data_IF_429704887972
#
_entry.id   IF_429704887972
#
_cell.length_a   1.000
_cell.length_b   1.000
_cell.length_c   1.000
_cell.angle_alpha   90.00
_cell.angle_beta   90.00
_cell.angle_gamma   90.00
#
_symmetry.space_group_name_H-M   'P 1'
#
loop_
_entity.id
_entity.type
_entity.pdbx_description
1 polymer ?
#
# COMPACT_ATOMS: atom_id res chain seq x y z
N UNK A 1 10.45 -10.48 26.82
CA UNK A 1 9.50 -9.48 27.19
C UNK A 1 8.93 -9.44 26.10
N UNK A 2 7.07 -10.31 25.89
CA UNK A 2 6.23 -10.22 24.55
C UNK A 2 5.65 -8.54 24.69
N UNK A 3 6.24 -8.19 23.57
CA UNK A 3 5.92 -6.57 22.62
C UNK A 3 4.72 -7.70 21.80
N UNK A 4 3.71 -6.57 22.92
CA UNK A 4 2.09 -6.63 22.37
C UNK A 4 1.27 -6.13 20.90
N UNK A 5 1.88 -6.87 20.14
CA UNK A 5 1.62 -6.82 18.55
C UNK A 5 -0.01 -6.47 18.35
N UNK A 6 -0.72 -6.73 19.79
CA UNK A 6 -2.11 -5.98 19.43
C UNK A 6 -2.48 -4.92 18.84
N UNK A 7 -1.32 -3.93 18.54
CA UNK A 7 -1.67 -2.82 17.81
C UNK A 7 -3.07 -2.89 17.14
N UNK A 8 -3.98 -2.47 17.39
CA UNK A 8 -5.03 -2.73 16.42
C UNK A 8 -5.07 -1.70 15.42
N UNK A 9 -5.38 -2.36 14.49
CA UNK A 9 -5.25 -1.09 12.67
C UNK A 9 -5.20 0.61 12.74
N UNK A 10 -6.57 0.37 14.14
CA UNK A 10 -6.73 1.57 14.59
C UNK A 10 -5.62 2.50 14.68
N UNK A 11 -4.75 1.72 15.89
CA UNK A 11 -3.17 2.43 16.20
C UNK A 11 -2.35 2.83 15.36
N UNK A 12 -1.98 1.90 14.41
CA UNK A 12 -1.51 2.15 13.36
C UNK A 12 -2.14 3.35 11.88
N UNK A 13 -3.19 3.21 11.81
CA UNK A 13 -4.03 4.12 11.23
C UNK A 13 -4.13 5.49 11.74
N UNK A 14 -4.48 5.65 12.97
CA UNK A 14 -4.16 6.79 14.15
C UNK A 14 -3.13 7.36 14.39
N UNK A 15 -1.74 6.95 14.64
CA UNK A 15 -1.03 7.22 14.86
C UNK A 15 -0.03 7.69 13.49
N UNK A 16 -0.22 6.95 12.21
CA UNK A 16 -0.12 7.46 10.78
C UNK A 16 -0.80 9.07 10.45
N UNK A 17 -1.90 9.09 11.59
CA UNK A 17 -2.75 10.39 11.36
C UNK A 17 -2.47 11.63 11.90
N UNK A 18 -1.55 11.29 13.05
CA UNK A 18 -1.32 11.92 14.37
C UNK A 18 0.17 12.81 13.63
N UNK A 19 1.37 11.53 12.82
CA UNK A 19 2.09 12.35 12.37
C UNK A 19 1.82 13.03 11.19
N UNK A 20 0.59 12.61 10.09
CA UNK A 20 0.94 13.53 8.75
C UNK A 20 -0.02 14.64 8.97
N UNK A 21 -1.34 14.67 10.10
CA UNK A 21 -1.71 16.18 10.41
C UNK A 21 -1.00 17.25 10.55
N UNK A 22 -0.11 17.41 11.58
CA UNK A 22 0.83 18.51 11.36
C UNK A 22 1.89 18.84 10.73
N UNK A 23 2.09 17.90 9.44
CA UNK A 23 2.50 17.81 8.28
C UNK A 23 1.82 18.73 7.11
N UNK A 24 0.21 18.41 7.22
CA UNK A 24 -0.36 18.73 6.33
C UNK A 24 -0.92 20.15 7.02
N UNK A 25 -1.02 20.35 7.63
CA UNK A 25 -1.08 21.79 8.17
C UNK A 25 0.14 22.59 8.20
N UNK A 26 1.44 22.42 8.16
CA UNK A 26 2.64 23.32 8.27
C UNK A 26 2.51 23.39 6.24
N UNK A 27 2.51 22.40 5.20
CA UNK A 27 2.56 22.68 4.48
C UNK A 27 0.97 23.59 3.83
N UNK A 28 -0.35 23.12 4.23
CA UNK A 28 -1.37 24.59 4.31
C UNK A 28 -0.98 25.83 4.41
N UNK A 29 0.08 26.16 6.08
CA UNK A 29 0.11 27.35 5.99
C UNK A 29 1.42 27.95 5.12
N UNK A 30 2.56 27.44 4.92
CA UNK A 30 3.49 27.67 3.50
C UNK A 30 2.91 27.58 2.62
N UNK A 31 1.79 27.14 1.87
CA UNK A 31 1.20 27.44 0.77
C UNK A 31 0.51 28.46 0.69
N UNK A 32 -0.05 29.68 1.87
CA UNK A 32 -1.04 30.28 1.93
C UNK A 32 -2.40 29.94 1.13
N UNK A 33 -2.66 28.70 1.31
CA UNK A 33 -4.10 27.40 1.09
C UNK A 33 -5.12 28.56 1.42
N UNK A 34 -6.16 29.28 1.07
CA UNK A 34 -7.40 29.90 1.22
C UNK A 34 -8.08 28.64 2.00
N UNK A 35 -9.05 29.42 2.80
CA UNK A 35 -10.08 28.47 3.16
C UNK A 35 -11.06 27.91 1.81
N UNK A 36 -11.44 26.63 2.06
CA UNK A 36 -12.53 26.92 0.71
C UNK A 36 -13.69 27.38 1.08
N UNK A 37 -14.14 28.33 0.18
CA UNK A 37 -15.38 28.70 0.63
C UNK A 37 -16.88 27.97 -0.15
N UNK A 38 -16.55 27.34 -0.93
CA UNK A 38 -17.23 26.03 -0.54
C UNK A 38 -16.70 24.50 -1.28
N UNK A 39 -17.48 23.95 -0.37
CA UNK A 39 -17.10 22.20 -0.25
C UNK A 39 -17.98 21.73 -1.77
N UNK A 40 -17.60 21.63 -2.57
CA UNK A 40 -18.52 20.82 -3.43
C UNK A 40 -18.48 19.50 -3.30
N UNK A 41 -20.89 19.30 -3.30
CA UNK A 41 -20.55 18.09 -3.14
C UNK A 41 -20.05 16.09 -3.43
N UNK A 42 -19.20 16.61 -4.14
CA UNK A 42 -18.46 15.63 -5.37
C UNK A 42 -17.22 15.61 -4.40
N UNK A 43 -16.59 17.01 -3.96
CA UNK A 43 -15.56 16.60 -3.13
C UNK A 43 -15.21 15.90 -1.81
N UNK A 44 -16.56 16.48 -0.88
CA UNK A 44 -17.03 15.75 -0.28
C UNK A 44 -17.21 14.21 -0.09
N UNK A 45 -18.28 13.70 -1.50
CA UNK A 45 -18.25 12.44 -1.56
C UNK A 45 -16.81 11.34 -1.59
N UNK A 46 -15.82 11.74 -2.49
CA UNK A 46 -14.81 11.68 -2.54
C UNK A 46 -14.45 11.41 -1.68
N UNK A 47 -13.96 12.43 -0.60
CA UNK A 47 -12.97 12.01 0.91
C UNK A 47 -13.59 11.04 1.75
N UNK A 48 -15.13 11.05 1.94
CA UNK A 48 -15.83 10.04 2.17
C UNK A 48 -15.91 8.58 1.22
N UNK A 49 -15.95 8.44 0.37
CA UNK A 49 -15.57 7.29 -0.05
C UNK A 49 -14.35 7.33 -0.06
N UNK A 50 -13.23 7.45 -0.13
CA UNK A 50 -11.87 7.06 -0.08
C UNK A 50 -11.47 6.51 1.74
N UNK A 51 -11.67 7.53 2.17
CA UNK A 51 -11.68 7.45 4.06
C UNK A 51 -12.67 6.02 4.97
N UNK A 52 -13.76 5.88 3.59
CA UNK A 52 -14.72 4.77 4.08
C UNK A 52 -14.08 3.28 3.49
N UNK A 53 -14.58 3.84 1.83
CA UNK A 53 -14.13 2.17 0.88
C UNK A 53 -12.73 1.84 0.57
N UNK A 54 -12.01 3.43 0.79
CA UNK A 54 -10.23 3.18 0.11
C UNK A 54 -9.12 2.66 1.62
N UNK A 55 -9.61 3.33 2.63
CA UNK A 55 -9.17 3.26 3.92
C UNK A 55 -9.71 2.14 4.79
N UNK A 56 -10.66 2.19 5.76
CA UNK A 56 -11.11 1.33 6.51
C UNK A 56 -11.78 0.35 5.80
N UNK A 57 -12.65 -0.16 4.91
CA UNK A 57 -13.07 -1.53 4.02
C UNK A 57 -11.73 -2.12 3.82
N UNK A 58 -10.81 -1.11 2.80
CA UNK A 58 -9.60 -1.63 2.30
C UNK A 58 -8.55 -2.39 3.46
N UNK A 59 -8.38 -1.89 4.72
CA UNK A 59 -7.55 -2.36 5.92
C UNK A 59 -8.30 -3.10 6.54
N UNK A 60 -9.37 -3.45 6.79
CA UNK A 60 -9.98 -4.39 7.42
C UNK A 60 -9.67 -5.86 6.14
N UNK A 61 -10.35 -5.68 5.21
CA UNK A 61 -10.10 -7.22 4.27
C UNK A 61 -8.53 -7.47 4.06
N UNK A 62 -7.98 -6.46 4.21
CA UNK A 62 -6.25 -6.43 3.97
C UNK A 62 -5.88 -7.72 5.41
N UNK A 63 -6.01 -6.66 6.43
CA UNK A 63 -5.68 -7.90 7.84
C UNK A 63 -6.46 -8.99 7.73
N UNK A 64 -7.58 -9.36 7.40
CA UNK A 64 -8.51 -10.51 7.10
C UNK A 64 -7.67 -11.51 6.73
N UNK A 65 -7.31 -10.90 5.36
CA UNK A 65 -6.40 -11.65 4.32
C UNK A 65 -5.21 -12.42 4.87
N UNK A 66 -4.22 -11.32 5.46
CA UNK A 66 -2.80 -11.38 6.24
C UNK A 66 -2.87 -12.62 7.16
N UNK A 67 -3.96 -13.08 8.08
CA UNK A 67 -4.48 -13.69 8.51
C UNK A 67 -4.32 -15.05 8.29
N UNK A 68 -4.63 -15.19 7.07
CA UNK A 68 -5.23 -16.84 6.16
C UNK A 68 -3.87 -16.72 5.50
N UNK A 69 -3.15 -16.15 5.25
CA UNK A 69 -2.05 -16.64 3.76
C UNK A 69 -0.47 -16.75 4.58
N UNK A 70 -0.45 -17.85 3.75
CA UNK A 70 1.41 -18.22 3.52
C UNK A 70 1.73 -16.84 2.68
N UNK A 71 3.83 -17.23 3.04
CA UNK A 71 4.20 -16.24 2.30
C UNK A 71 3.89 -16.16 0.85
N UNK A 72 3.97 -17.65 0.13
CA UNK A 72 3.86 -17.69 -1.40
C UNK A 72 2.69 -16.82 -1.76
N UNK A 73 1.56 -16.51 -0.91
CA UNK A 73 0.69 -15.97 -1.46
C UNK A 73 0.69 -14.46 -1.32
N UNK A 74 1.30 -14.14 -0.25
CA UNK A 74 1.59 -12.35 -0.24
C UNK A 74 2.16 -12.30 -1.04
N UNK A 75 3.59 -12.53 -1.83
CA UNK A 75 4.28 -12.38 -3.68
C UNK A 75 3.42 -12.28 -4.22
N UNK A 76 2.16 -13.45 -4.16
CA UNK A 76 1.65 -12.72 -5.49
C UNK A 76 0.78 -11.52 -5.54
N UNK A 77 0.05 -11.03 -4.22
CA UNK A 77 -0.33 -9.97 -3.90
C UNK A 77 0.34 -9.07 -4.19
N UNK A 78 1.41 -8.77 -4.12
CA UNK A 78 2.54 -7.49 -4.45
C UNK A 78 2.34 -7.49 -5.88
N UNK A 79 2.64 -8.74 -6.47
CA UNK A 79 3.00 -8.38 -7.97
C UNK A 79 1.19 -8.13 -8.79
N UNK A 80 0.26 -9.04 -7.86
CA UNK A 80 -1.60 -8.82 -8.80
C UNK A 80 -1.95 -7.19 -7.97
N UNK A 81 -1.49 -6.47 -7.59
CA UNK A 81 -1.52 -4.97 -7.01
C UNK A 81 -1.77 -4.08 -7.91
N UNK A 82 -0.54 -3.85 -8.52
CA UNK A 82 -0.21 -2.66 -9.57
C UNK A 82 -0.83 -2.90 -10.86
N UNK A 83 -0.87 -4.46 -11.07
CA UNK A 83 -2.18 -4.84 -12.39
C UNK A 83 -3.22 -4.61 -12.16
N UNK A 84 -4.03 -4.83 -11.18
CA UNK A 84 -5.24 -4.26 -10.73
C UNK A 84 -5.46 -3.08 -10.95
N UNK A 85 -4.43 -2.10 -10.25
CA UNK A 85 -4.49 -0.72 -10.42
C UNK A 85 -4.58 -0.35 -11.76
N UNK A 86 -3.43 -0.71 -12.46
CA UNK A 86 -3.65 0.01 -13.73
C UNK A 86 -4.62 -0.72 -14.58
N UNK A 87 -5.18 -2.03 -14.57
CA UNK A 87 -6.70 -2.29 -15.30
C UNK A 87 -7.74 -1.52 -14.52
N UNK A 88 -7.94 -1.25 -13.35
CA UNK A 88 -9.37 -0.55 -13.14
C UNK A 88 -8.80 1.00 -13.54
N UNK A 89 -7.49 1.47 -13.20
CA UNK A 89 -7.36 3.28 -13.53
C UNK A 89 -7.68 3.21 -15.09
N UNK A 90 -7.22 2.31 -16.18
CA UNK A 90 -7.91 1.78 -17.30
C UNK A 90 -9.57 2.20 -17.36
N UNK A 91 -9.66 0.98 -16.86
CA UNK A 91 -11.39 1.25 -16.95
C UNK A 91 -12.09 2.29 -16.56
N UNK A 92 -11.92 2.68 -15.08
CA UNK A 92 -12.85 3.68 -14.10
C UNK A 92 -12.62 4.81 -14.90
N UNK A 93 -10.87 5.28 -15.39
CA UNK A 93 -10.80 6.34 -16.00
C UNK A 93 -11.11 6.88 -17.02
N UNK A 94 -11.65 5.25 -18.41
CA UNK A 94 -11.99 5.39 -19.19
C UNK A 94 -10.74 5.96 -20.55
N UNK A 95 -8.87 6.47 -19.88
CA UNK A 95 -8.17 6.81 -20.55
C UNK A 95 -7.81 5.35 -21.69
N UNK A 96 -7.63 5.84 -22.68
CA UNK A 96 -6.46 5.25 -23.63
C UNK A 96 -5.21 4.73 -23.39
N UNK A 97 -4.85 3.75 -22.00
CA UNK A 97 -3.24 3.10 -22.06
C UNK A 97 -2.45 3.31 -23.25
N UNK A 98 -1.42 4.14 -23.67
CA UNK A 98 -0.54 4.26 -24.55
C UNK A 98 0.04 3.34 -24.27
N UNK A 99 0.95 2.88 -25.27
CA UNK A 99 1.82 2.06 -25.48
C UNK A 99 3.43 2.13 -24.33
N UNK A 100 3.24 3.24 -24.35
CA UNK A 100 4.42 3.59 -23.52
C UNK A 100 3.86 3.32 -22.22
N UNK A 101 2.65 3.46 -21.30
CA UNK A 101 2.15 3.37 -19.91
C UNK A 101 2.25 1.47 -20.25
N UNK A 102 2.01 0.95 -20.79
CA UNK A 102 2.47 -0.89 -21.05
C UNK A 102 3.64 -0.79 -20.52
N UNK A 103 4.89 -0.09 -21.77
CA UNK A 103 5.68 -0.55 -21.71
C UNK A 103 6.61 -0.33 -20.18
N UNK A 104 6.32 1.18 -19.37
CA UNK A 104 6.74 1.34 -18.20
C UNK A 104 5.99 -0.15 -16.99
N UNK A 105 4.97 -0.31 -17.31
CA UNK A 105 3.82 -1.37 -16.26
C UNK A 105 4.76 -2.54 -16.22
N UNK A 106 5.45 -2.86 -18.04
CA UNK A 106 5.98 -4.22 -17.94
C UNK A 106 7.27 -4.06 -17.16
N UNK A 107 7.90 -3.33 -17.03
CA UNK A 107 9.69 -2.62 -16.37
C UNK A 107 9.47 -2.84 -14.72
N UNK A 108 7.90 -2.42 -14.37
CA UNK A 108 7.84 -2.07 -13.02
C UNK A 108 7.63 -3.69 -12.86
N UNK A 109 6.51 -4.32 -13.71
CA UNK A 109 6.20 -5.67 -12.78
C UNK A 109 7.15 -6.88 -13.15
N UNK A 110 8.07 -6.46 -13.99
CA UNK A 110 9.09 -7.85 -13.93
C UNK A 110 10.50 -7.31 -12.75
N UNK A 111 10.69 -5.92 -12.42
CA UNK A 111 11.38 -5.62 -11.09
C UNK A 111 10.97 -6.11 -9.73
N UNK A 112 9.65 -6.22 -9.68
CA UNK A 112 8.73 -6.59 -8.85
C UNK A 112 8.83 -8.67 -8.55
N UNK A 113 8.99 -8.82 -9.78
CA UNK A 113 8.71 -10.66 -10.02
C UNK A 113 10.38 -10.81 -9.75
N UNK A 114 11.25 -10.50 -10.10
CA UNK A 114 12.55 -10.08 -10.24
C UNK A 114 12.91 -9.90 -8.42
N UNK A 115 12.22 -8.98 -7.95
CA UNK A 115 12.80 -8.81 -6.29
C UNK A 115 12.20 -10.02 -5.38
N UNK A 116 10.85 -10.17 -5.64
CA UNK A 116 10.40 -10.91 -5.31
C UNK A 116 10.79 -12.74 -4.78
N UNK A 117 11.51 -12.76 -6.27
CA UNK A 117 12.66 -14.17 -6.35
C UNK A 117 13.46 -13.91 -5.85
N UNK A 118 14.66 -13.16 -5.88
CA UNK A 118 15.04 -12.47 -5.06
C UNK A 118 15.31 -12.89 -3.55
N UNK A 119 14.47 -12.51 -3.13
CA UNK A 119 14.54 -13.01 -1.26
C UNK A 119 14.02 -14.35 -1.05
N UNK A 120 13.41 -15.27 -1.74
CA UNK A 120 13.09 -16.84 -2.24
C UNK A 120 14.65 -17.42 -2.08
N UNK A 121 15.10 -16.96 -2.96
CA UNK A 121 16.64 -17.20 -3.13
C UNK A 121 17.41 -17.26 -2.27
N UNK A 122 17.97 -15.96 -1.48
CA UNK A 122 18.33 -15.63 -0.43
C UNK A 122 18.12 -16.41 1.08
N UNK A 123 16.62 -16.68 1.01
CA UNK A 123 15.93 -17.28 1.86
C UNK A 123 16.21 -19.07 2.08
N UNK A 124 16.85 -19.12 1.26
CA UNK A 124 17.51 -21.29 0.57
C UNK A 124 19.30 -21.12 1.05
N UNK A 125 20.13 -19.71 1.36
CA UNK A 125 21.21 -19.72 1.97
C UNK A 125 21.24 -21.33 3.02
N UNK A 126 22.28 -22.26 3.05
CA UNK A 126 22.47 -23.45 3.86
C UNK A 126 22.60 -22.89 5.18
N UNK A 127 22.07 -23.39 6.25
CA UNK A 127 22.26 -23.04 7.15
C UNK A 127 23.41 -23.83 7.59
N UNK A 128 24.79 -23.70 7.18
CA UNK A 128 26.39 -24.22 7.25
C UNK A 128 27.22 -23.17 7.99
N UNK A 129 26.64 -22.40 8.72
CA UNK A 129 27.50 -21.47 9.57
C UNK A 129 27.17 -21.59 11.22
N UNK A 130 26.23 -22.24 11.60
CA UNK A 130 26.65 -22.48 12.65
C UNK A 130 27.33 -23.56 13.68
N UNK A 131 28.39 -23.33 13.95
CA UNK A 131 30.16 -23.51 14.60
C UNK A 131 29.31 -24.19 15.38
N UNK A 132 29.69 -25.48 15.95
CA UNK A 132 29.18 -25.86 17.43
C UNK A 132 30.14 -25.03 18.22
N UNK A 133 29.70 -23.74 19.09
CA UNK A 133 30.42 -24.25 20.34
C UNK A 133 30.66 -24.89 21.41
N UNK A 134 31.52 -25.59 21.49
CA UNK A 134 31.87 -27.08 22.59
C UNK A 134 31.41 -26.67 24.08
#
# INVERSE_FOLDING_TARGET
TRIGADSPAMAMAGGGLAVAAPFYLLTWWLSDAAWPQAVPLRALGSILYLGVVGSVIGFVLFYYVLKQLEASTIALITLVTPVLSLMLGAWLAGEHVSPRVWFASAVILSGLAMHQWADRWFARAPAEARVPTE
#
